data_IF_888419285668
#
_entry.id   IF_888419285668
#
_cell.length_a   1.000
_cell.length_b   1.000
_cell.length_c   1.000
_cell.angle_alpha   90.00
_cell.angle_beta   90.00
_cell.angle_gamma   90.00
#
_symmetry.space_group_name_H-M   'P 1'
#
loop_
_entity.id
_entity.type
_entity.pdbx_description
1 polymer ?
#
# COMPACT_ATOMS: atom_id res chain seq x y z
N UNK A 1 29.42 -49.29 6.62
CA UNK A 1 29.41 -48.38 7.27
C UNK A 1 29.64 -47.06 6.47
N UNK A 2 29.15 -46.04 5.63
CA UNK A 2 29.18 -44.94 5.27
C UNK A 2 27.90 -44.07 5.62
N UNK A 3 28.32 -42.58 6.54
CA UNK A 3 26.96 -41.81 6.65
C UNK A 3 26.34 -41.17 5.85
N UNK A 4 25.05 -41.38 5.72
CA UNK A 4 24.19 -40.43 4.74
C UNK A 4 24.11 -39.36 5.40
N UNK A 5 24.84 -37.92 4.44
CA UNK A 5 24.90 -37.03 4.85
C UNK A 5 23.65 -36.55 4.73
N UNK A 6 22.86 -35.68 5.37
CA UNK A 6 21.79 -34.69 5.57
C UNK A 6 22.00 -33.45 4.75
N UNK A 7 20.87 -33.69 3.90
CA UNK A 7 21.14 -32.29 3.19
C UNK A 7 20.08 -31.69 3.64
N UNK A 8 20.09 -30.79 4.49
CA UNK A 8 19.32 -29.50 4.68
C UNK A 8 18.50 -29.33 3.61
N UNK A 9 17.38 -28.77 3.09
CA UNK A 9 16.67 -28.01 2.39
C UNK A 9 16.46 -26.55 2.88
N UNK A 10 17.30 -26.15 2.36
CA UNK A 10 16.92 -24.71 2.13
C UNK A 10 15.62 -23.81 1.59
N UNK A 11 14.85 -23.57 2.38
CA UNK A 11 13.42 -23.36 1.54
C UNK A 11 13.93 -22.09 1.72
N UNK A 12 13.98 -21.44 0.29
CA UNK A 12 13.79 -19.75 -0.11
C UNK A 12 11.99 -19.18 -0.04
N UNK A 13 11.54 -19.08 1.27
CA UNK A 13 10.57 -18.64 1.16
C UNK A 13 10.43 -16.98 0.53
N UNK A 14 11.33 -16.67 0.07
CA UNK A 14 11.80 -15.11 -0.29
C UNK A 14 10.47 -14.88 -1.88
N UNK A 15 9.29 -15.40 -2.08
CA UNK A 15 8.32 -14.75 -2.41
C UNK A 15 7.74 -12.99 -2.69
N UNK A 16 8.43 -12.38 -2.71
CA UNK A 16 8.01 -10.78 -2.54
C UNK A 16 6.34 -10.76 -3.99
N UNK A 17 5.38 -10.56 -3.37
CA UNK A 17 4.51 -10.31 -3.66
C UNK A 17 3.52 -8.89 -3.59
N UNK A 18 3.36 -8.15 -4.60
CA UNK A 18 2.16 -7.66 -4.77
C UNK A 18 0.83 -8.10 -4.07
N UNK A 19 0.91 -7.40 -2.46
CA UNK A 19 -0.64 -7.87 -1.97
C UNK A 19 -1.75 -6.95 -2.03
N UNK A 20 -1.89 -5.62 -2.30
CA UNK A 20 -2.89 -4.79 -2.85
C UNK A 20 -4.18 -5.28 -3.55
N UNK A 21 -3.02 -5.69 -4.90
CA UNK A 21 -4.19 -6.54 -5.95
C UNK A 21 -5.42 -7.34 -5.77
N UNK A 22 -6.12 -6.74 -6.05
CA UNK A 22 -7.61 -7.09 -6.14
C UNK A 22 -8.20 -7.17 -4.43
N UNK A 23 -8.12 -6.33 -3.59
CA UNK A 23 -7.84 -6.35 -2.33
C UNK A 23 -9.15 -5.56 -1.84
N UNK A 24 -10.03 -5.60 -0.87
CA UNK A 24 -10.98 -4.15 -0.81
C UNK A 24 -10.33 -2.70 -0.15
N UNK A 25 -10.81 -1.91 -0.83
CA UNK A 25 -9.86 -0.48 -1.13
C UNK A 25 -11.04 0.23 -0.53
N UNK A 26 -11.20 1.39 0.18
CA UNK A 26 -12.04 2.48 0.99
C UNK A 26 -11.33 3.75 0.88
N UNK A 27 -11.87 4.70 0.69
CA UNK A 27 -11.64 6.29 0.90
C UNK A 27 -12.44 6.97 1.74
N UNK A 28 -11.93 8.07 2.42
CA UNK A 28 -12.95 9.14 3.53
C UNK A 28 -14.01 9.40 2.80
N UNK A 29 -14.24 9.84 1.75
CA UNK A 29 -14.78 10.25 0.67
C UNK A 29 -14.38 10.51 -0.76
N UNK A 30 -15.44 10.94 -1.83
CA UNK A 30 -14.90 10.49 -2.95
C UNK A 30 -15.12 11.53 -3.88
N UNK A 31 -14.25 11.97 -4.19
CA UNK A 31 -14.27 13.69 -5.44
C UNK A 31 -14.79 13.13 -6.70
N UNK A 32 -16.42 13.12 -7.25
CA UNK A 32 -16.85 13.01 -9.00
C UNK A 32 -16.36 11.31 -8.73
N UNK A 33 -15.21 10.82 -9.74
CA UNK A 33 -15.55 9.40 -10.35
C UNK A 33 -13.73 9.08 -9.76
N UNK A 34 -13.43 9.82 -8.87
CA UNK A 34 -11.79 9.37 -8.80
C UNK A 34 -12.34 8.20 -7.38
N UNK A 35 -12.53 7.05 -7.62
CA UNK A 35 -12.75 6.44 -6.80
C UNK A 35 -11.23 5.47 -6.05
N UNK A 36 -11.62 4.74 -4.96
CA UNK A 36 -10.50 4.60 -4.41
C UNK A 36 -10.00 3.86 -4.74
N UNK A 37 -10.75 2.27 -5.97
CA UNK A 37 -10.22 1.42 -6.61
C UNK A 37 -9.00 1.91 -7.49
N UNK A 38 -8.99 3.18 -8.50
CA UNK A 38 -8.28 3.49 -9.07
C UNK A 38 -6.72 3.60 -8.40
N UNK A 39 -6.33 3.25 -7.30
CA UNK A 39 -5.01 3.49 -6.42
C UNK A 39 -4.08 2.27 -6.65
N UNK A 40 -5.08 1.23 -6.86
CA UNK A 40 -4.79 -0.15 -6.94
C UNK A 40 -5.56 -1.07 -8.28
N UNK A 41 -5.26 -0.18 -9.27
CA UNK A 41 -6.10 -0.99 -10.76
C UNK A 41 -4.41 -1.14 -11.70
N UNK A 42 -3.32 -0.67 -11.36
CA UNK A 42 -2.02 -1.30 -12.42
C UNK A 42 -2.20 -0.01 -12.96
N UNK A 43 -2.85 1.01 -13.24
CA UNK A 43 -2.68 2.21 -14.09
C UNK A 43 -2.27 3.36 -13.43
N UNK A 44 -1.11 3.99 -12.87
CA UNK A 44 -0.74 4.62 -12.55
C UNK A 44 -0.94 6.13 -12.75
N UNK A 45 -1.76 6.50 -14.19
CA UNK A 45 -2.45 7.50 -14.42
C UNK A 45 -1.56 8.36 -15.51
N UNK A 46 -0.47 7.98 -16.10
CA UNK A 46 0.42 8.79 -16.73
C UNK A 46 -0.19 9.34 -18.05
N UNK A 47 -1.42 8.46 -18.76
CA UNK A 47 -1.79 9.55 -19.83
C UNK A 47 -3.32 10.07 -19.49
N UNK A 48 -3.92 9.62 -18.78
CA UNK A 48 -5.00 10.46 -17.62
C UNK A 48 -5.81 9.82 -16.34
N UNK A 49 -4.87 11.05 -15.64
CA UNK A 49 -5.13 11.03 -14.46
C UNK A 49 -6.45 10.75 -13.55
N UNK A 50 -7.20 11.81 -14.49
CA UNK A 50 -8.65 11.84 -14.18
C UNK A 50 -9.96 10.55 -14.00
N UNK A 51 -9.33 9.28 -14.75
CA UNK A 51 -9.44 8.15 -14.95
C UNK A 51 -8.98 6.80 -14.01
N UNK A 52 -7.81 7.45 -13.88
CA UNK A 52 -6.69 6.58 -13.05
C UNK A 52 -5.67 6.92 -11.68
N UNK A 53 -6.60 8.03 -11.13
CA UNK A 53 -6.38 7.96 -9.94
C UNK A 53 -7.26 8.08 -8.83
N UNK A 54 -7.40 7.87 -7.47
CA UNK A 54 -8.36 7.79 -6.78
C UNK A 54 -8.22 9.29 -5.98
N UNK A 55 -9.56 10.18 -5.33
CA UNK A 55 -8.97 11.17 -4.66
C UNK A 55 -10.09 11.24 -3.85
N UNK A 56 -10.23 12.08 -2.70
CA UNK A 56 -10.74 12.54 -1.97
C UNK A 56 -11.64 13.75 -2.22
N UNK A 57 -13.02 13.87 -1.65
CA UNK A 57 -13.16 15.40 -1.74
C UNK A 57 -11.63 16.25 -0.61
N UNK A 58 -12.07 17.56 -0.64
CA UNK A 58 -11.92 18.41 -0.09
C UNK A 58 -12.61 18.32 1.58
N UNK A 59 -11.66 17.81 2.31
CA UNK A 59 -11.91 17.76 3.90
C UNK A 59 -10.65 17.93 5.02
N UNK A 60 -10.98 17.75 6.25
CA UNK A 60 -9.86 17.80 7.58
C UNK A 60 -9.92 16.10 7.47
N UNK A 61 -8.66 15.71 7.73
CA UNK A 61 -7.53 14.67 7.91
C UNK A 61 -8.34 13.55 6.67
N UNK A 62 -8.10 13.72 5.21
CA UNK A 62 -8.46 12.44 4.08
C UNK A 62 -7.63 11.43 4.45
N UNK A 63 -8.33 10.37 3.87
CA UNK A 63 -7.37 9.05 4.28
C UNK A 63 -7.76 8.03 3.14
N UNK A 64 -7.13 7.24 3.31
CA UNK A 64 -7.20 6.06 2.24
C UNK A 64 -6.81 4.59 2.40
N UNK A 65 -7.25 3.56 2.29
CA UNK A 65 -7.11 2.38 2.89
C UNK A 65 -7.10 1.19 1.95
N UNK A 66 -6.21 0.20 2.05
CA UNK A 66 -6.25 -1.27 1.69
C UNK A 66 -6.72 -2.22 2.80
N UNK A 67 -7.60 -3.05 2.71
CA UNK A 67 -7.56 -4.41 3.52
C UNK A 67 -6.93 -5.59 2.69
N UNK A 68 -5.78 -6.07 3.36
CA UNK A 68 -5.23 -7.29 2.84
C UNK A 68 -6.08 -8.67 3.21
N UNK A 69 -6.86 -8.35 3.40
CA UNK A 69 -7.87 -9.35 4.11
C UNK A 69 -7.16 -10.49 5.19
N UNK A 70 -5.66 -10.67 4.93
CA UNK A 70 -5.29 -11.35 6.21
C UNK A 70 -4.35 -10.43 6.69
N UNK A 71 -3.64 -11.01 8.12
CA UNK A 71 -2.50 -10.16 8.78
C UNK A 71 -1.16 -10.56 7.95
N UNK A 72 -0.48 -9.38 7.46
CA UNK A 72 0.78 -9.81 6.52
C UNK A 72 2.10 -9.10 6.64
N UNK A 73 2.99 -9.46 6.31
CA UNK A 73 4.66 -8.92 7.14
C UNK A 73 4.94 -7.88 5.48
N UNK A 74 4.13 -6.41 5.50
CA UNK A 74 4.89 -5.58 4.98
C UNK A 74 5.97 -5.22 5.13
N UNK A 75 6.64 -5.69 3.87
CA UNK A 75 8.23 -5.25 3.42
C UNK A 75 8.46 -3.62 2.86
N UNK A 76 7.48 -3.36 2.37
CA UNK A 76 7.36 -2.00 1.12
C UNK A 76 6.51 -1.96 0.88
N UNK A 77 5.88 -0.17 0.69
CA UNK A 77 4.87 0.25 0.00
C UNK A 77 5.51 0.86 -1.27
N UNK A 78 4.94 1.04 -2.44
CA UNK A 78 5.13 1.85 -3.53
C UNK A 78 4.32 3.07 -3.85
N UNK A 79 4.23 4.26 -4.10
CA UNK A 79 3.02 5.34 -3.94
C UNK A 79 3.15 6.13 -5.43
N UNK A 80 2.92 5.56 -6.53
CA UNK A 80 2.89 6.75 -7.42
C UNK A 80 1.82 8.04 -7.37
N UNK A 81 2.47 9.07 -7.34
CA UNK A 81 2.06 10.71 -7.40
C UNK A 81 1.41 10.91 -8.76
N UNK A 82 0.72 12.27 -8.52
CA UNK A 82 -0.39 13.07 -9.85
C UNK A 82 0.65 13.00 -10.42
N UNK A 83 0.15 13.15 -11.60
CA UNK A 83 1.23 14.02 -12.60
C UNK A 83 0.78 15.16 -13.26
N UNK A 84 -0.60 15.63 -13.98
CA UNK A 84 -0.62 16.69 -14.40
C UNK A 84 -0.88 17.94 -13.08
N UNK A 85 -0.90 17.88 -11.99
CA UNK A 85 -1.19 19.13 -11.29
C UNK A 85 -0.35 18.52 -9.91
N UNK A 86 -0.62 19.66 -9.23
CA UNK A 86 -0.81 19.59 -7.37
C UNK A 86 0.02 18.52 -6.59
N UNK A 87 1.06 17.97 -7.50
CA UNK A 87 2.02 17.14 -6.32
C UNK A 87 2.26 17.35 -5.07
N UNK A 88 2.50 18.50 -4.81
CA UNK A 88 2.83 18.85 -3.77
C UNK A 88 1.29 18.79 -2.27
N UNK A 89 -0.24 17.92 -3.17
CA UNK A 89 -0.69 17.56 -2.00
C UNK A 89 -0.78 16.80 -0.95
N UNK A 90 0.21 15.58 -1.63
CA UNK A 90 0.57 14.73 -0.99
C UNK A 90 1.42 14.87 0.13
N UNK A 91 2.14 15.82 0.14
CA UNK A 91 3.04 15.85 1.34
C UNK A 91 2.33 16.17 2.94
N UNK A 92 3.42 15.19 3.53
CA UNK A 92 3.03 14.89 5.17
C UNK A 92 1.66 14.01 5.03
N UNK A 93 1.89 12.71 4.46
CA UNK A 93 0.78 11.85 3.94
C UNK A 93 1.50 11.23 5.11
N UNK A 94 1.07 10.12 6.01
CA UNK A 94 1.77 9.07 7.00
C UNK A 94 1.35 7.63 6.37
N UNK A 95 2.14 6.97 6.17
CA UNK A 95 1.82 5.70 5.82
C UNK A 95 1.77 4.79 7.16
N UNK A 96 0.26 4.52 7.48
CA UNK A 96 0.51 3.44 8.84
C UNK A 96 -0.28 2.33 8.22
N UNK A 97 0.32 0.92 9.22
CA UNK A 97 0.29 -0.60 9.36
C UNK A 97 0.01 -1.02 10.48
N UNK A 98 -1.34 -1.61 10.61
CA UNK A 98 -1.47 -3.00 11.26
C UNK A 98 -3.21 -3.30 11.43
N UNK A 99 -3.72 -3.74 12.63
CA UNK A 99 -4.53 -4.53 12.52
C UNK A 99 -6.16 -3.95 13.10
N UNK A 100 -5.65 -2.67 13.51
CA UNK A 100 -6.81 -2.11 14.66
C UNK A 100 -7.81 -1.02 13.44
N UNK A 101 -9.30 -0.81 13.18
CA UNK A 101 -10.07 0.00 12.26
C UNK A 101 -10.48 0.88 13.56
N UNK A 102 -9.80 0.96 14.84
CA UNK A 102 -10.05 2.30 15.58
C UNK A 102 -9.72 3.85 14.74
N UNK A 103 -10.59 4.59 14.27
CA UNK A 103 -10.21 5.94 13.65
C UNK A 103 -10.53 5.32 12.18
N UNK A 104 -10.71 4.69 11.88
CA UNK A 104 -10.54 4.24 10.28
C UNK A 104 -9.00 3.34 10.09
N UNK A 105 -8.46 2.86 11.35
CA UNK A 105 -7.17 2.33 11.05
C UNK A 105 -5.92 4.14 11.02
N UNK A 106 -6.40 5.18 11.06
CA UNK A 106 -5.58 6.02 11.29
C UNK A 106 -4.74 6.51 12.87
N UNK A 107 -5.12 5.37 13.78
CA UNK A 107 -4.31 5.24 14.34
C UNK A 107 -3.35 3.87 14.79
N UNK A 108 -3.11 3.36 13.64
CA UNK A 108 -2.18 2.24 13.66
C UNK A 108 -0.70 2.93 13.16
N UNK A 109 0.24 2.56 13.40
CA UNK A 109 1.77 2.62 14.19
C UNK A 109 2.07 3.34 12.47
N UNK A 110 3.17 4.36 12.40
CA UNK A 110 3.80 5.12 10.95
C UNK A 110 4.73 3.82 10.79
N UNK A 111 4.49 3.58 9.40
CA UNK A 111 5.65 2.92 8.41
C UNK A 111 6.68 4.38 7.99
N UNK A 112 6.02 5.37 7.39
CA UNK A 112 6.62 6.31 6.98
C UNK A 112 6.46 7.54 6.77
N UNK A 113 6.63 8.75 6.24
CA UNK A 113 5.94 10.26 6.28
C UNK A 113 6.20 10.86 4.99
N UNK A 114 5.44 11.05 3.97
CA UNK A 114 6.20 11.24 2.47
C UNK A 114 6.19 12.73 3.04
N UNK A 115 7.53 13.08 2.62
CA UNK A 115 7.49 14.28 2.94
C UNK A 115 7.29 14.99 1.34
N UNK A 116 7.79 14.78 -0.19
CA UNK A 116 7.28 14.82 -0.90
C UNK A 116 7.54 13.92 -2.31
N UNK A 117 6.79 13.65 -3.36
CA UNK A 117 6.48 13.18 -4.52
C UNK A 117 6.86 13.83 -5.70
N UNK A 118 7.92 13.67 -6.60
CA UNK A 118 7.28 14.80 -7.82
C UNK A 118 6.23 14.33 -8.57
N UNK A 119 6.14 15.21 -9.36
CA UNK A 119 4.60 14.82 -10.21
C UNK A 119 5.18 13.68 -11.05
N UNK A 120 3.76 12.83 -10.83
CA UNK A 120 4.32 11.27 -11.95
C UNK A 120 5.14 10.17 -11.28
N UNK A 121 5.60 10.79 -10.44
CA UNK A 121 6.87 9.65 -10.08
C UNK A 121 6.66 8.94 -9.21
N UNK A 122 7.13 7.46 -8.65
CA UNK A 122 6.53 6.69 -7.46
C UNK A 122 8.01 6.38 -6.87
N UNK A 123 7.51 6.75 -5.76
CA UNK A 123 8.10 6.81 -4.71
C UNK A 123 8.46 5.33 -3.58
N UNK A 124 9.74 4.93 -3.06
CA UNK A 124 9.17 3.56 -2.79
C UNK A 124 9.63 4.00 -1.16
N UNK A 125 8.65 3.04 0.02
CA UNK A 125 9.37 3.51 1.15
C UNK A 125 9.27 2.28 2.10
N UNK A 126 10.06 1.75 2.64
CA UNK A 126 10.28 0.61 3.63
C UNK A 126 10.15 0.56 4.95
N UNK A 127 9.33 -0.38 5.15
CA UNK A 127 8.47 -0.89 6.17
C UNK A 127 8.70 -2.00 7.27
N UNK A 128 9.99 -2.45 6.88
CA UNK A 128 10.96 -3.14 7.92
C UNK A 128 9.80 -4.35 8.39
N UNK A 129 9.24 -5.19 7.65
CA UNK A 129 8.52 -6.29 7.76
C UNK A 129 6.97 -6.04 8.92
N UNK A 130 7.13 -4.64 9.04
CA UNK A 130 5.93 -4.41 10.06
C UNK A 130 4.53 -5.05 9.13
N UNK A 131 4.11 -6.07 10.24
CA UNK A 131 2.66 -6.73 10.59
C UNK A 131 1.26 -5.97 10.51
N UNK A 132 0.88 -5.90 9.60
CA UNK A 132 -0.45 -5.70 9.73
C UNK A 132 -1.80 -6.20 8.62
N UNK A 133 -3.02 -6.19 9.18
CA UNK A 133 -4.24 -6.34 7.95
C UNK A 133 -4.31 -5.38 7.24
N UNK A 134 -4.24 -4.07 7.63
CA UNK A 134 -4.69 -2.64 7.11
C UNK A 134 -3.58 -1.65 6.74
N UNK A 135 -3.38 -1.46 5.55
CA UNK A 135 -2.40 -0.13 4.71
C UNK A 135 -3.12 1.19 5.25
N UNK A 136 -3.19 2.40 5.68
CA UNK A 136 -3.47 3.46 5.22
C UNK A 136 -2.49 4.54 4.96
N UNK A 137 -3.38 5.15 4.04
CA UNK A 137 -2.14 6.74 3.98
C UNK A 137 -3.39 7.56 4.04
N UNK A 138 -2.70 8.35 5.55
CA UNK A 138 -3.64 8.86 6.16
C UNK A 138 -2.82 10.96 6.43
N UNK A 139 -3.46 11.75 5.61
CA UNK A 139 -2.79 13.05 5.47
C UNK A 139 -3.52 14.36 6.56
N UNK A 140 -3.01 14.09 7.61
CA UNK A 140 -3.36 15.08 8.96
C UNK A 140 -3.49 16.73 8.21
N UNK A 141 -4.54 17.63 8.73
CA UNK A 141 -4.65 18.60 8.01
C UNK A 141 -5.90 19.02 7.80
N UNK A 142 -6.23 20.82 7.48
CA UNK A 142 -7.86 20.56 7.25
C UNK A 142 -7.47 21.08 6.00
N UNK A 143 -8.60 21.02 5.26
CA UNK A 143 -8.86 21.64 3.88
C UNK A 143 -7.77 20.81 2.57
N UNK A 144 -6.96 19.46 3.08
CA UNK A 144 -6.79 18.63 2.56
C UNK A 144 -7.76 17.43 1.23
N UNK A 145 -6.85 17.48 0.22
CA UNK A 145 -7.24 16.35 -0.93
C UNK A 145 -6.04 15.34 -0.30
N UNK A 146 -6.32 14.24 -0.33
CA UNK A 146 -5.68 13.10 -0.86
C UNK A 146 -5.89 12.51 -2.27
N UNK A 147 -4.54 12.54 -2.65
CA UNK A 147 -5.32 11.79 -4.54
C UNK A 147 -3.62 11.07 -4.43
N UNK A 148 -4.10 9.48 -4.95
CA UNK A 148 -3.25 8.80 -4.96
C UNK A 148 -3.71 7.97 -6.59
N UNK A 149 -2.65 8.03 -7.19
CA UNK A 149 -2.26 7.28 -8.49
C UNK A 149 -2.25 6.02 -8.65
N UNK A 150 -1.15 5.50 -7.43
CA UNK A 150 -1.08 3.97 -7.29
C UNK A 150 -0.43 3.49 -5.97
N UNK A 151 -1.00 2.47 -5.58
CA UNK A 151 -0.32 2.33 -4.33
C UNK A 151 -0.12 0.57 -4.16
N UNK A 152 1.24 0.34 -4.54
CA UNK A 152 1.70 -1.27 -4.33
C UNK A 152 2.34 -1.68 -3.03
N UNK A 153 1.55 -2.48 -2.12
CA UNK A 153 2.12 -2.93 -1.22
C UNK A 153 2.38 -4.30 -1.17
N UNK A 154 3.70 -4.30 -0.92
CA UNK A 154 5.03 -5.75 -0.83
C UNK A 154 4.82 -6.19 0.22
N UNK A 155 4.63 -7.73 0.25
CA UNK A 155 5.18 -8.43 1.17
C UNK A 155 5.75 -9.67 1.40
N UNK A 156 6.02 -10.65 2.20
CA UNK A 156 6.34 -12.07 1.92
C UNK A 156 5.14 -12.77 2.08
N UNK A 157 4.12 -13.83 0.81
CA UNK A 157 3.29 -14.60 1.18
C UNK A 157 4.25 -15.79 2.36
N UNK A 158 3.40 -16.20 3.24
CA UNK A 158 3.36 -17.60 3.88
C UNK A 158 3.28 -18.73 3.14
N UNK A 159 3.60 -18.72 2.17
CA UNK A 159 3.48 -19.70 0.99
C UNK A 159 4.55 -20.66 0.63
N UNK A 160 5.08 -21.25 1.72
CA UNK A 160 6.07 -22.51 1.74
C UNK A 160 4.90 -23.79 1.39
N UNK A 161 4.67 -23.65 0.00
CA UNK A 161 3.80 -25.06 -0.44
C UNK A 161 5.22 -26.10 -0.70
N UNK A 162 4.39 -27.47 0.69
CA UNK A 162 5.13 -28.40 0.82
C UNK A 162 4.88 -29.32 -0.41
N UNK A 163 6.12 -29.22 -1.40
CA UNK A 163 6.07 -30.83 -2.17
C UNK A 163 6.36 -31.89 -1.73
N UNK A 164 4.53 -32.31 -1.43
CA UNK A 164 4.65 -33.35 -1.43
C UNK A 164 4.76 -34.43 -2.29
N UNK A 165 5.87 -35.01 -2.06
CA UNK A 165 6.02 -36.30 -3.75
C UNK A 165 4.96 -37.01 -3.83
N UNK A 166 5.02 -37.26 -4.65
CA UNK A 166 3.59 -38.42 -5.11
C UNK A 166 4.65 -39.44 -6.09
#
# INVERSE_FOLDING_TARGET
MHPAQSESLIIYCDNLQVMSERKNVTQSSTYGLWSAEQATDFNPGFIQPSSSCSSTDIQTNPWWRVDLSSVERVIRVIITNRLDCCPERINGTEIRIGNSLENNGNNNPICAVISSIPAGVSSTYICNNMEGRYVNLFLPGDSKYLTLCEVEVYGEEDSCEDETEV
#
